data_IF_505111723449
#
_entry.id   IF_505111723449
#
_cell.length_a   1.000
_cell.length_b   1.000
_cell.length_c   1.000
_cell.angle_alpha   90.00
_cell.angle_beta   90.00
_cell.angle_gamma   90.00
#
_symmetry.space_group_name_H-M   'P 1'
#
loop_
_entity.id
_entity.type
_entity.pdbx_description
1 polymer ?
#
# COMPACT_ATOMS: atom_id res chain seq x y z
N UNK A 1 -13.51 -9.72 -13.91
CA UNK A 1 -12.65 -9.76 -12.75
C UNK A 1 -11.26 -10.37 -13.41
N UNK A 2 -10.01 -9.45 -13.92
CA UNK A 2 -8.72 -10.38 -14.28
C UNK A 2 -7.79 -10.03 -12.86
N UNK A 3 -7.27 -11.17 -13.53
CA UNK A 3 -6.22 -11.57 -12.34
C UNK A 3 -5.00 -12.15 -12.97
N UNK A 4 -3.79 -11.99 -12.43
CA UNK A 4 -2.69 -12.15 -12.42
C UNK A 4 -1.43 -12.90 -11.57
N UNK A 5 -0.47 -13.10 -12.22
CA UNK A 5 0.70 -14.09 -11.09
C UNK A 5 1.43 -12.85 -10.53
N UNK A 6 1.68 -12.78 -9.27
CA UNK A 6 2.61 -11.63 -9.01
C UNK A 6 3.38 -12.64 -7.93
N UNK A 7 5.01 -12.44 -7.45
CA UNK A 7 5.65 -13.17 -6.61
C UNK A 7 5.15 -14.44 -5.89
N UNK A 8 4.53 -15.09 -6.85
CA UNK A 8 4.31 -16.15 -6.57
C UNK A 8 2.58 -16.61 -5.90
N UNK A 9 2.40 -15.41 -5.68
CA UNK A 9 0.56 -15.20 -5.29
C UNK A 9 -0.28 -14.75 -6.77
N UNK A 10 -1.80 -15.05 -6.52
CA UNK A 10 -3.08 -14.80 -7.45
C UNK A 10 -2.96 -13.80 -6.99
N UNK A 11 -3.14 -12.68 -7.59
CA UNK A 11 -4.17 -11.39 -7.44
C UNK A 11 -4.94 -10.82 -8.81
N UNK A 12 -6.32 -10.51 -7.83
CA UNK A 12 -6.99 -9.85 -8.49
C UNK A 12 -6.97 -8.09 -8.86
N UNK A 13 -7.19 -7.78 -10.11
CA UNK A 13 -6.94 -6.54 -10.26
C UNK A 13 -8.33 -6.02 -9.85
N UNK A 14 -8.69 -5.01 -9.77
CA UNK A 14 -9.85 -4.02 -9.10
C UNK A 14 -10.73 -3.71 -11.02
N UNK A 15 -12.06 -4.22 -10.90
CA UNK A 15 -12.39 -4.11 -12.63
C UNK A 15 -12.64 -2.54 -12.82
N UNK A 16 -12.73 -2.42 -14.06
CA UNK A 16 -12.76 -0.96 -14.14
C UNK A 16 -14.17 -0.33 -13.77
N UNK A 17 -14.00 1.02 -13.87
CA UNK A 17 -15.06 1.85 -13.22
C UNK A 17 -14.63 3.09 -12.25
N UNK A 18 -16.05 3.60 -12.01
CA UNK A 18 -15.77 4.83 -10.91
C UNK A 18 -15.76 4.69 -9.59
N UNK A 19 -15.21 4.53 -8.78
CA UNK A 19 -15.56 4.01 -7.08
C UNK A 19 -14.09 5.03 -5.99
N UNK A 20 -14.84 4.90 -4.88
CA UNK A 20 -13.49 5.34 -3.94
C UNK A 20 -11.98 4.21 -3.66
N UNK A 21 -11.41 4.95 -3.01
CA UNK A 21 -11.74 6.58 -2.35
C UNK A 21 -11.54 7.50 -3.13
N UNK A 22 -12.95 9.14 -3.11
CA UNK A 22 -13.10 9.52 -4.08
C UNK A 22 -13.69 9.04 -5.14
N UNK A 23 -13.76 10.24 -6.13
CA UNK A 23 -14.40 10.01 -7.59
C UNK A 23 -13.13 9.48 -8.41
N UNK A 24 -12.42 8.33 -8.34
CA UNK A 24 -11.32 7.86 -9.31
C UNK A 24 -12.18 6.76 -10.33
N UNK A 25 -11.74 7.18 -11.20
CA UNK A 25 -11.84 5.58 -12.39
C UNK A 25 -10.77 4.59 -12.07
N UNK A 26 -11.29 3.85 -12.41
CA UNK A 26 -10.37 2.61 -12.38
C UNK A 26 -9.94 1.34 -13.38
N UNK A 27 -8.58 1.52 -13.45
CA UNK A 27 -8.14 0.49 -14.51
C UNK A 27 -7.92 -0.93 -14.81
N UNK A 28 -8.42 -1.99 -15.09
CA UNK A 28 -7.79 -3.20 -15.05
C UNK A 28 -6.71 -3.15 -16.06
N UNK A 29 -6.44 -2.29 -16.49
CA UNK A 29 -5.37 -2.38 -18.09
C UNK A 29 -3.93 -1.92 -17.54
N UNK A 30 -4.03 -1.07 -16.74
CA UNK A 30 -3.21 -0.03 -15.73
C UNK A 30 -2.09 -1.15 -14.72
N UNK A 31 -2.70 -2.30 -14.75
CA UNK A 31 -1.87 -3.41 -13.75
C UNK A 31 -0.78 -4.17 -14.83
N UNK A 32 -0.21 -4.78 -14.95
CA UNK A 32 0.86 -5.69 -15.90
C UNK A 32 2.33 -6.53 -15.02
N UNK A 33 2.47 -7.54 -15.37
CA UNK A 33 4.04 -8.13 -15.08
C UNK A 33 4.42 -8.65 -16.16
N UNK A 34 5.71 -8.15 -16.26
CA UNK A 34 6.71 -8.36 -17.28
C UNK A 34 7.39 -9.46 -17.16
N UNK A 35 8.31 -9.53 -18.14
CA UNK A 35 9.04 -10.78 -18.75
C UNK A 35 9.71 -11.24 -17.57
N UNK A 36 10.43 -10.40 -16.81
CA UNK A 36 10.97 -10.63 -15.68
C UNK A 36 10.53 -10.55 -14.42
N UNK A 37 9.35 -10.70 -14.28
CA UNK A 37 8.34 -11.19 -13.28
C UNK A 37 8.39 -9.71 -12.45
N UNK A 38 7.94 -8.60 -12.91
CA UNK A 38 7.80 -7.51 -12.26
C UNK A 38 6.54 -7.24 -12.62
N UNK A 39 6.01 -6.41 -11.46
CA UNK A 39 4.89 -5.64 -11.28
C UNK A 39 4.97 -4.61 -11.68
N UNK A 40 3.94 -4.14 -12.75
CA UNK A 40 3.35 -2.94 -12.88
C UNK A 40 2.09 -2.03 -12.93
N UNK A 41 2.24 -0.81 -11.83
CA UNK A 41 1.33 -0.37 -11.67
C UNK A 41 1.00 1.20 -12.42
N UNK A 42 0.31 1.65 -12.66
CA UNK A 42 0.22 2.91 -13.84
C UNK A 42 -1.00 3.89 -13.58
N UNK A 43 -0.59 5.02 -13.58
CA UNK A 43 -1.67 5.93 -13.75
C UNK A 43 -1.60 6.72 -14.72
N UNK A 44 -2.57 6.86 -15.80
CA UNK A 44 -2.47 7.02 -17.12
C UNK A 44 -3.68 8.25 -17.66
N UNK A 45 -3.59 8.87 -18.37
CA UNK A 45 -4.66 9.82 -18.78
C UNK A 45 -4.99 9.01 -20.01
N UNK A 46 -6.56 9.45 -20.27
CA UNK A 46 -7.05 9.48 -21.53
C UNK A 46 -7.99 10.23 -22.25
N UNK A 47 -8.37 10.04 -23.65
CA UNK A 47 -8.86 11.08 -23.99
C UNK A 47 -10.54 10.62 -24.02
N UNK A 48 -11.55 10.82 -23.34
CA UNK A 48 -12.41 9.74 -23.58
C UNK A 48 -13.45 10.83 -25.14
N UNK A 49 -14.82 9.51 -25.11
CA UNK A 49 -15.09 10.18 -26.36
C UNK A 49 -16.08 11.39 -26.94
N UNK A 50 -15.96 12.36 -25.15
CA UNK A 50 -16.24 13.91 -25.64
C UNK A 50 -15.26 14.33 -25.74
N UNK A 51 -13.66 14.34 -25.69
CA UNK A 51 -12.67 15.17 -25.72
C UNK A 51 -12.18 15.18 -24.57
N UNK A 52 -12.94 14.99 -23.74
CA UNK A 52 -12.48 15.24 -22.05
C UNK A 52 -10.94 14.15 -21.58
N UNK A 53 -10.01 14.99 -20.53
CA UNK A 53 -8.90 13.59 -20.35
C UNK A 53 -9.26 13.57 -19.07
N UNK A 54 -9.24 12.18 -18.85
CA UNK A 54 -9.79 11.23 -17.76
C UNK A 54 -8.84 10.67 -17.10
N UNK A 55 -8.33 10.60 -16.25
CA UNK A 55 -7.44 9.92 -15.08
C UNK A 55 -7.69 8.17 -14.70
N UNK A 56 -7.04 7.34 -15.33
CA UNK A 56 -7.15 6.20 -14.74
C UNK A 56 -6.08 5.49 -13.88
N UNK A 57 -6.82 5.18 -12.30
CA UNK A 57 -5.68 4.57 -10.98
C UNK A 57 -6.22 2.99 -11.72
N UNK A 58 -5.05 2.25 -10.57
CA UNK A 58 -4.99 0.57 -10.40
C UNK A 58 -5.10 0.38 -8.96
N UNK A 59 -5.99 -0.38 -8.68
CA UNK A 59 -5.58 -1.54 -7.57
C UNK A 59 -5.85 -2.97 -7.99
N UNK A 60 -5.06 -3.55 -6.87
CA UNK A 60 -5.10 -5.53 -6.66
C UNK A 60 -4.87 -5.61 -5.60
N UNK A 61 -5.34 -6.66 -5.03
CA UNK A 61 -5.49 -7.53 -3.77
C UNK A 61 -5.13 -9.22 -4.10
N UNK A 62 -4.49 -9.75 -3.09
CA UNK A 62 -4.08 -10.52 -3.43
C UNK A 62 -5.67 -11.80 -3.45
N UNK A 63 -5.82 -13.15 -3.54
CA UNK A 63 -6.98 -13.72 -3.35
C UNK A 63 -7.06 -14.43 -2.40
N UNK A 64 -5.25 -14.60 -1.68
CA UNK A 64 -5.29 -15.42 -0.14
C UNK A 64 -5.48 -13.98 0.93
N UNK A 65 -5.74 -14.28 2.04
CA UNK A 65 -5.63 -13.28 3.21
C UNK A 65 -4.51 -13.89 3.53
N UNK A 66 -3.95 -12.98 4.58
CA UNK A 66 -2.92 -13.60 5.56
C UNK A 66 -2.60 -12.91 6.67
N UNK A 67 -2.15 -13.30 7.78
CA UNK A 67 -2.29 -12.60 9.13
C UNK A 67 -0.98 -12.27 9.49
N UNK A 68 -0.69 -12.52 11.08
CA UNK A 68 0.46 -12.01 11.44
C UNK A 68 1.57 -12.34 10.73
N UNK A 69 2.37 -11.38 10.44
CA UNK A 69 4.21 -12.02 10.10
C UNK A 69 4.62 -10.78 9.47
N UNK A 70 5.65 -10.83 8.77
CA UNK A 70 6.50 -9.77 7.64
C UNK A 70 6.06 -9.74 6.35
N UNK A 71 5.46 -8.54 6.22
CA UNK A 71 5.33 -8.03 4.76
C UNK A 71 6.56 -7.36 4.36
N UNK A 72 6.83 -7.56 2.41
CA UNK A 72 7.98 -7.00 2.29
C UNK A 72 7.41 -6.75 0.62
N UNK A 73 7.60 -5.34 0.44
CA UNK A 73 7.54 -4.95 -0.50
C UNK A 73 9.12 -4.20 -1.09
N UNK A 74 9.16 -4.82 -2.59
CA UNK A 74 10.74 -4.17 -2.78
C UNK A 74 10.07 -3.68 -4.43
N UNK A 75 10.00 -1.85 -4.06
CA UNK A 75 9.80 -1.16 -4.61
C UNK A 75 11.11 -0.28 -5.79
N UNK A 76 10.42 -0.05 -7.53
CA UNK A 76 11.20 0.45 -8.04
C UNK A 76 10.29 2.02 -8.45
N UNK A 77 10.70 3.11 -8.36
CA UNK A 77 10.33 4.46 -8.59
C UNK A 77 10.44 5.64 -8.08
N UNK A 78 10.28 7.02 -8.14
CA UNK A 78 10.84 7.94 -7.65
C UNK A 78 9.51 8.76 -6.17
N UNK A 79 9.29 7.45 -5.86
CA UNK A 79 7.86 7.71 -4.77
C UNK A 79 8.25 9.32 -3.95
N UNK A 80 9.35 9.77 -3.50
CA UNK A 80 10.05 10.70 -3.16
C UNK A 80 9.09 12.35 -3.79
N UNK A 81 9.02 12.16 -5.27
CA UNK A 81 9.10 13.19 -5.91
C UNK A 81 6.92 13.08 -6.43
N UNK A 82 6.77 12.40 -6.19
CA UNK A 82 5.04 12.86 -6.64
C UNK A 82 4.18 13.36 -6.52
N UNK A 83 3.61 14.15 -7.84
CA UNK A 83 2.67 15.28 -7.69
C UNK A 83 1.94 15.04 -6.45
N UNK A 84 1.59 16.19 -6.02
CA UNK A 84 0.62 16.38 -4.25
C UNK A 84 -0.54 15.33 -4.98
N UNK A 85 -1.31 15.36 -6.07
CA UNK A 85 -2.39 14.40 -5.56
C UNK A 85 -1.83 12.95 -5.81
N UNK A 86 -0.88 12.59 -6.06
CA UNK A 86 -1.05 11.28 -6.52
C UNK A 86 -0.78 10.43 -5.22
N UNK A 87 -1.22 9.67 -5.09
CA UNK A 87 -1.28 7.94 -3.52
C UNK A 87 -0.65 6.73 -4.16
N UNK A 88 0.55 6.29 -3.75
CA UNK A 88 0.78 4.89 -3.75
C UNK A 88 0.69 4.25 -2.39
N UNK A 89 -0.18 3.28 -2.42
CA UNK A 89 -0.80 2.76 -1.07
C UNK A 89 0.05 1.30 -1.80
N UNK A 90 0.50 1.01 0.20
CA UNK A 90 0.84 -0.68 0.21
C UNK A 90 0.42 -1.08 1.24
N UNK A 91 -0.26 -1.63 1.34
CA UNK A 91 -1.63 -1.75 2.61
C UNK A 91 -2.55 -3.24 2.50
N UNK A 92 -2.95 -3.49 3.61
CA UNK A 92 -3.54 -4.59 4.25
C UNK A 92 -5.12 -4.07 4.06
N UNK A 93 -6.41 -4.26 4.00
CA UNK A 93 -7.55 -4.04 3.83
C UNK A 93 -8.87 -4.97 4.34
N UNK A 94 -9.96 -4.75 5.29
CA UNK A 94 -10.64 -5.83 5.57
C UNK A 94 -11.61 -5.99 4.13
N UNK A 95 -12.17 -6.98 3.95
CA UNK A 95 -13.06 -7.25 3.52
C UNK A 95 -14.54 -7.49 4.26
N UNK A 96 -15.73 -7.64 3.51
CA UNK A 96 -17.08 -6.72 4.15
C UNK A 96 -17.45 -7.92 5.29
N UNK A 97 -16.90 -9.41 5.51
CA UNK A 97 -16.98 -10.22 6.58
C UNK A 97 -15.96 -10.41 7.78
N UNK A 98 -14.62 -9.47 7.76
CA UNK A 98 -13.79 -8.91 8.69
C UNK A 98 -14.24 -7.99 9.20
N UNK A 99 -14.22 -6.23 8.63
CA UNK A 99 -15.35 -4.92 9.00
C UNK A 99 -15.21 -3.78 7.86
N UNK A 100 -16.07 -3.12 8.56
CA UNK A 100 -16.10 -1.93 7.83
C UNK A 100 -15.00 -1.19 7.36
N UNK A 101 -15.29 -0.56 6.26
CA UNK A 101 -13.79 0.63 5.59
C UNK A 101 -13.09 1.73 7.13
N UNK A 102 -11.91 1.76 7.56
CA UNK A 102 -11.77 2.32 8.58
C UNK A 102 -11.43 1.68 9.90
N UNK A 103 -11.58 0.08 9.58
CA UNK A 103 -11.08 -0.57 10.91
C UNK A 103 -10.06 -1.54 10.09
N UNK A 104 -9.24 -2.56 10.33
CA UNK A 104 -8.80 -3.89 10.12
C UNK A 104 -7.89 -3.43 9.02
N UNK A 105 -7.27 -2.06 9.20
CA UNK A 105 -6.00 -1.85 8.12
C UNK A 105 -4.94 -1.42 8.55
N UNK A 106 -3.49 -1.58 7.63
CA UNK A 106 -2.12 -1.14 8.03
C UNK A 106 -1.75 -0.22 6.62
N UNK A 107 -1.49 0.64 6.58
CA UNK A 107 -0.77 1.11 5.40
C UNK A 107 0.64 1.64 5.28
N UNK A 108 1.35 1.72 4.77
CA UNK A 108 2.01 2.23 3.49
C UNK A 108 2.03 3.32 2.76
N UNK A 109 1.67 4.36 2.79
CA UNK A 109 1.81 4.78 1.94
C UNK A 109 2.58 6.18 1.33
N UNK A 110 2.66 6.46 0.44
CA UNK A 110 3.58 7.86 -0.56
C UNK A 110 2.60 8.72 -1.11
N UNK A 111 2.07 9.66 0.07
CA UNK A 111 0.99 10.93 -0.52
C UNK A 111 1.81 12.34 -0.33
N UNK A 112 1.45 13.32 -0.32
CA UNK A 112 1.04 14.63 0.06
C UNK A 112 -0.25 15.24 0.30
N UNK A 113 -1.22 14.29 0.06
CA UNK A 113 -2.46 14.59 0.38
C UNK A 113 -2.93 15.83 -0.12
N UNK A 114 -2.60 16.05 -1.27
CA UNK A 114 -2.93 17.33 -1.89
C UNK A 114 -2.09 18.76 -1.65
N UNK A 115 -1.38 18.36 -0.69
CA UNK A 115 -0.23 19.54 0.06
C UNK A 115 1.22 19.91 -0.76
N UNK A 116 1.13 20.76 -1.33
CA UNK A 116 1.91 21.44 -2.30
C UNK A 116 3.61 21.19 -1.43
N UNK A 117 3.46 20.99 -0.25
CA UNK A 117 4.88 20.78 0.89
C UNK A 117 4.41 20.20 1.55
N UNK A 118 5.61 19.71 2.52
CA UNK A 118 5.62 18.99 3.65
C UNK A 118 5.90 17.72 3.17
N UNK A 119 5.59 16.49 4.67
CA UNK A 119 5.41 15.03 4.64
C UNK A 119 4.91 14.83 3.19
N UNK A 120 5.24 13.57 2.40
CA UNK A 120 5.04 12.63 1.61
C UNK A 120 4.69 11.55 1.76
N UNK A 121 4.89 10.93 2.86
CA UNK A 121 4.82 9.58 3.15
C UNK A 121 3.81 9.35 4.48
N UNK A 122 3.29 8.24 4.74
CA UNK A 122 2.74 8.28 6.39
C UNK A 122 2.78 6.74 6.65
N UNK A 123 2.35 6.24 8.08
CA UNK A 123 2.17 4.65 7.91
C UNK A 123 1.32 4.99 9.06
N UNK A 124 -0.35 4.14 9.17
CA UNK A 124 -1.10 4.19 9.61
C UNK A 124 -1.69 2.89 9.84
N UNK A 125 -2.31 2.67 11.20
CA UNK A 125 -2.87 1.29 11.63
C UNK A 125 -4.49 1.96 11.92
N UNK A 126 -5.62 1.66 11.41
CA UNK A 126 -6.72 1.28 11.55
C UNK A 126 -6.98 0.46 12.62
N UNK A 127 -7.70 0.86 13.89
CA UNK A 127 -8.10 -0.49 14.87
C UNK A 127 -9.03 -1.51 14.35
N UNK A 128 -9.06 -2.80 15.06
CA UNK A 128 -10.19 -3.66 14.90
C UNK A 128 -11.56 -3.09 15.39
N UNK A 129 -11.51 -2.67 16.56
CA UNK A 129 -13.30 -2.32 16.79
C UNK A 129 -13.08 -1.31 17.54
N UNK A 130 -12.26 -0.43 17.99
CA UNK A 130 -11.80 0.62 18.77
C UNK A 130 -12.38 1.87 18.20
N UNK A 131 -12.33 3.46 18.15
CA UNK A 131 -11.93 4.65 17.57
C UNK A 131 -10.70 4.75 17.58
N UNK A 132 -9.90 5.17 16.31
CA UNK A 132 -8.73 5.75 16.14
C UNK A 132 -7.92 5.96 17.51
N UNK A 133 -6.91 5.75 18.05
CA UNK A 133 -6.09 6.19 18.79
C UNK A 133 -5.29 7.22 19.00
N UNK A 134 -4.76 8.34 19.84
CA UNK A 134 -3.72 9.08 19.27
C UNK A 134 -2.39 8.59 19.12
N UNK A 135 -1.87 8.77 17.95
CA UNK A 135 -0.38 7.93 17.87
C UNK A 135 -0.64 6.85 16.52
N UNK A 136 -1.99 6.55 16.04
CA UNK A 136 -2.03 6.03 15.15
C UNK A 136 -1.59 5.90 13.60
N UNK A 137 -1.21 7.08 13.59
CA UNK A 137 -0.23 7.15 12.21
C UNK A 137 1.45 7.66 12.68
N UNK A 138 1.70 8.28 11.81
CA UNK A 138 3.03 8.68 11.66
C UNK A 138 3.20 9.36 10.09
N UNK A 139 3.55 10.73 9.65
CA UNK A 139 3.78 11.25 8.68
C UNK A 139 5.41 11.69 8.71
N UNK A 140 5.98 11.05 7.15
CA UNK A 140 7.26 11.68 7.55
C UNK A 140 7.86 11.98 6.12
N UNK A 141 9.08 12.76 5.80
CA UNK A 141 9.73 13.05 4.47
C UNK A 141 10.83 12.00 4.12
N UNK A 142 9.98 11.23 2.86
CA UNK A 142 11.07 10.76 1.69
C UNK A 142 11.94 11.74 1.24
N UNK A 143 13.17 11.44 1.25
CA UNK A 143 13.99 12.24 0.18
C UNK A 143 15.39 10.89 -0.43
N UNK A 144 14.51 10.49 -1.79
CA UNK A 144 15.65 9.47 -2.47
C UNK A 144 16.80 9.82 -3.30
N UNK A 145 17.84 9.29 -3.16
CA UNK A 145 19.43 9.79 -3.92
C UNK A 145 18.91 8.88 -5.35
N UNK A 146 17.97 7.41 -5.18
CA UNK A 146 17.80 6.71 -6.68
C UNK A 146 16.18 6.18 -6.36
N UNK A 147 15.61 5.18 -6.76
CA UNK A 147 14.98 4.80 -7.46
C UNK A 147 14.23 3.73 -6.75
N UNK A 148 15.41 2.63 -6.06
CA UNK A 148 15.17 1.62 -5.03
C UNK A 148 14.88 1.58 -3.73
N UNK A 149 13.56 0.81 -3.37
CA UNK A 149 13.68 0.64 -1.99
C UNK A 149 12.86 -0.52 -1.35
N UNK A 150 12.74 -0.47 -0.20
CA UNK A 150 12.26 -1.26 0.17
C UNK A 150 11.54 -0.80 1.48
N UNK A 151 10.35 -1.72 1.88
CA UNK A 151 8.33 -1.32 2.59
C UNK A 151 8.62 -2.27 3.40
N UNK A 152 8.14 -2.49 4.88
CA UNK A 152 8.04 -3.28 5.37
C UNK A 152 6.60 -3.09 6.37
N UNK A 153 5.84 -4.16 7.17
CA UNK A 153 4.79 -4.48 7.96
C UNK A 153 5.40 -5.31 8.37
N UNK A 154 5.53 -5.52 9.88
CA UNK A 154 5.69 -6.29 11.07
C UNK A 154 4.23 -6.27 11.92
N UNK A 155 3.75 -7.36 11.36
CA UNK A 155 2.56 -7.18 11.97
C UNK A 155 1.94 -8.26 12.83
N UNK A 156 2.09 -8.21 14.93
CA UNK A 156 1.78 -8.95 15.71
C UNK A 156 0.47 -8.79 15.92
N UNK A 157 0.08 -9.65 17.19
CA UNK A 157 -1.33 -9.50 17.44
C UNK A 157 -0.74 -8.07 18.87
N UNK A 158 -0.17 -7.60 19.26
CA UNK A 158 0.07 -6.53 20.23
C UNK A 158 1.12 -5.50 19.89
N UNK A 159 1.07 -5.38 18.55
CA UNK A 159 2.27 -4.41 17.93
C UNK A 159 2.00 -4.22 16.56
N UNK A 160 2.23 -3.44 15.83
CA UNK A 160 2.22 -3.11 14.43
C UNK A 160 4.05 -2.28 14.35
N UNK A 161 4.76 -3.29 13.46
CA UNK A 161 6.22 -2.08 13.21
C UNK A 161 6.25 -1.85 11.64
N UNK A 162 6.47 -0.41 11.34
CA UNK A 162 6.66 -0.60 9.58
C UNK A 162 7.98 0.18 9.37
N UNK A 163 8.76 -0.19 8.44
CA UNK A 163 9.75 0.08 8.31
C UNK A 163 10.15 0.65 6.82
N UNK A 164 11.18 1.62 6.36
CA UNK A 164 11.58 1.81 4.66
C UNK A 164 12.99 1.82 5.02
N UNK A 165 13.64 1.52 3.55
CA UNK A 165 14.96 1.22 3.54
C UNK A 165 15.34 1.40 1.91
N UNK A 166 16.41 2.38 1.82
CA UNK A 166 16.73 2.55 0.99
C UNK A 166 17.51 1.33 -0.12
N UNK A 167 16.93 0.81 -0.77
CA UNK A 167 17.40 -0.32 -1.72
C UNK A 167 16.61 -1.51 -1.58
N UNK A 168 16.89 -2.41 -2.64
CA UNK A 168 16.42 -4.01 -2.27
C UNK A 168 17.43 -4.68 -1.29
N UNK A 169 16.66 -4.82 -0.24
CA UNK A 169 16.70 -4.98 1.35
C UNK A 169 16.22 -6.52 1.71
N UNK A 170 16.74 -7.76 2.11
CA UNK A 170 16.81 -8.62 3.03
C UNK A 170 16.93 -8.71 4.48
N UNK A 171 18.70 -7.75 4.46
CA UNK A 171 18.36 -6.77 5.85
C UNK A 171 17.68 -5.51 6.70
N UNK A 172 17.83 -5.39 7.75
CA UNK A 172 17.84 -4.02 8.22
C UNK A 172 19.07 -2.85 7.63
N UNK A 173 19.65 -3.23 7.11
CA UNK A 173 20.79 -1.95 6.81
C UNK A 173 19.77 -0.53 5.64
N UNK A 174 20.08 0.36 5.85
CA UNK A 174 20.15 1.60 5.07
C UNK A 174 18.58 1.91 5.39
N UNK A 175 18.05 1.62 6.45
CA UNK A 175 16.95 2.02 6.85
C UNK A 175 16.91 3.79 6.88
N UNK A 176 15.85 4.49 6.59
CA UNK A 176 16.02 5.39 6.31
C UNK A 176 14.10 6.25 7.28
N UNK A 177 13.27 5.20 7.52
CA UNK A 177 12.10 5.24 8.48
C UNK A 177 11.95 3.97 9.12
N UNK A 178 11.37 4.30 10.42
CA UNK A 178 10.93 3.29 11.29
C UNK A 178 9.92 3.74 12.30
N UNK A 179 8.74 3.32 12.47
CA UNK A 179 7.89 3.04 13.40
C UNK A 179 7.27 2.39 14.05
N UNK A 180 6.97 2.12 15.31
CA UNK A 180 6.33 1.12 16.14
C UNK A 180 4.94 1.40 16.60
N UNK A 181 4.26 0.87 16.41
CA UNK A 181 2.69 0.99 17.15
C UNK A 181 2.69 -0.09 17.98
N UNK A 182 3.11 0.16 19.56
CA UNK A 182 2.39 -0.95 20.56
C UNK A 182 1.22 -0.44 21.65
N UNK A 183 0.24 0.06 21.49
CA UNK A 183 -0.74 0.74 21.90
C UNK A 183 -1.05 0.13 23.39
N UNK A 184 -0.74 -1.36 23.86
CA UNK A 184 -0.99 -1.83 24.81
C UNK A 184 -2.47 -2.48 24.81
N UNK A 185 -3.57 -2.04 24.31
CA UNK A 185 -4.72 -2.73 23.87
C UNK A 185 -5.19 -3.57 22.92
N UNK A 186 -5.08 -4.88 22.76
CA UNK A 186 -4.77 -5.26 21.39
C UNK A 186 -5.70 -5.02 20.51
N UNK A 187 -7.15 -4.46 20.91
CA UNK A 187 -8.61 -3.99 20.28
C UNK A 187 -7.66 -2.97 19.52
N UNK A 188 -7.06 -2.16 19.41
CA UNK A 188 -6.15 -0.91 18.67
C UNK A 188 -5.14 -1.58 17.59
N UNK A 189 -4.75 -3.13 17.35
CA UNK A 189 -4.26 -4.13 16.62
C UNK A 189 -5.16 -4.27 15.77
N UNK A 190 -5.51 -4.61 14.10
CA UNK A 190 -6.02 -5.62 13.38
C UNK A 190 -5.56 -7.10 13.92
N UNK A 191 -6.98 -7.57 14.19
CA UNK A 191 -6.51 -9.51 14.43
C UNK A 191 -7.05 -10.41 13.74
N UNK A 192 -7.32 -10.16 12.44
CA UNK A 192 -7.97 -10.96 11.63
C UNK A 192 -7.18 -10.93 9.82
N UNK A 193 -7.13 -12.27 9.72
CA UNK A 193 -6.31 -11.75 8.17
C UNK A 193 -7.17 -11.51 7.21
N UNK A 194 -6.43 -10.77 5.99
CA UNK A 194 -6.82 -9.87 5.39
C UNK A 194 -6.20 -10.27 3.99
N UNK A 195 -6.44 -9.59 3.26
CA UNK A 195 -6.24 -9.62 1.51
C UNK A 195 -4.78 -8.39 1.80
N UNK A 196 -3.74 -8.63 1.06
CA UNK A 196 -2.77 -7.68 0.87
C UNK A 196 -2.99 -7.06 -0.51
N UNK A 197 -3.14 -5.28 -0.52
CA UNK A 197 -3.62 -4.59 -1.43
C UNK A 197 -1.96 -3.58 -1.76
N UNK A 198 -2.62 -3.36 -3.55
CA UNK A 198 -1.26 -2.14 -3.51
C UNK A 198 -2.49 -1.29 -4.79
N UNK A 199 -1.96 -0.26 -4.84
CA UNK A 199 -2.82 1.16 -5.23
C UNK A 199 -1.71 1.46 -6.22
N UNK A 200 -1.91 2.64 -7.09
CA UNK A 200 -1.43 4.01 -7.60
C UNK A 200 -2.65 4.56 -7.96
N UNK A 201 -3.29 5.72 -7.25
CA UNK A 201 -4.64 6.88 -7.50
C UNK A 201 -4.40 7.89 -7.05
N UNK A 202 -5.47 8.97 -7.14
CA UNK A 202 -6.07 10.40 -7.05
C UNK A 202 -6.18 10.41 -5.71
N UNK A 203 -5.62 11.57 -5.42
CA UNK A 203 -6.33 11.78 -4.00
C UNK A 203 -7.44 13.03 -4.47
N UNK A 204 -8.81 12.46 -3.98
CA UNK A 204 -10.11 13.16 -4.11
C UNK A 204 -10.36 13.19 -5.85
N UNK A 205 -9.40 12.12 -6.62
CA UNK A 205 -10.23 12.18 -7.72
C UNK A 205 -9.59 13.46 -8.53
N UNK A 206 -8.29 14.33 -8.06
CA UNK A 206 -7.66 15.41 -8.46
C UNK A 206 -6.29 14.83 -8.96
N UNK A 207 -6.94 15.69 -10.70
CA UNK A 207 -5.39 14.54 -11.51
C UNK A 207 -4.03 15.40 -11.14
N UNK A 208 -3.16 14.57 -10.89
CA UNK A 208 -1.77 15.51 -11.32
C UNK A 208 -2.13 16.82 -11.77
N UNK A 209 -1.00 17.81 -10.71
CA UNK A 209 -1.35 18.98 -11.09
C UNK A 209 0.19 19.48 -12.48
N UNK A 210 0.67 18.51 -12.52
CA UNK A 210 2.08 18.32 -13.37
C UNK A 210 1.69 17.70 -14.80
N UNK A 211 0.21 17.37 -15.05
CA UNK A 211 -0.16 16.48 -15.81
C UNK A 211 0.16 14.92 -16.38
N UNK A 212 1.39 15.02 -15.77
CA UNK A 212 1.72 14.03 -16.13
C UNK A 212 1.58 11.97 -15.43
N UNK A 213 1.80 11.42 -16.50
CA UNK A 213 1.50 9.75 -15.77
C UNK A 213 2.33 9.18 -14.97
N UNK A 214 2.22 8.01 -14.16
CA UNK A 214 3.26 7.83 -13.17
C UNK A 214 2.97 6.18 -13.33
N UNK A 215 4.36 5.56 -13.66
CA UNK A 215 4.16 4.06 -13.53
C UNK A 215 5.11 4.10 -11.95
N UNK A 216 4.86 2.88 -11.49
CA UNK A 216 5.64 2.42 -10.04
C UNK A 216 5.87 0.87 -10.48
N UNK A 217 6.98 0.55 -10.48
CA UNK A 217 7.64 -1.29 -10.47
C UNK A 217 7.46 -1.92 -8.90
N UNK A 218 6.56 -2.68 -8.58
CA UNK A 218 7.43 -3.51 -7.39
C UNK A 218 7.39 -4.93 -8.02
N UNK A 219 8.63 -5.02 -7.66
CA UNK A 219 10.39 -5.69 -7.98
C UNK A 219 9.68 -7.32 -7.68
N UNK A 220 9.43 -7.23 -6.10
CA UNK A 220 8.88 -8.68 -5.34
C UNK A 220 8.10 -8.09 -4.29
N UNK A 221 7.12 -8.72 -4.08
CA UNK A 221 6.58 -8.81 -2.97
C UNK A 221 6.78 -10.42 -1.82
N UNK A 222 6.80 -10.41 -0.66
CA UNK A 222 6.94 -11.50 -0.08
C UNK A 222 6.33 -11.54 1.69
N UNK A 223 5.57 -12.76 2.41
CA UNK A 223 5.40 -12.56 2.94
C UNK A 223 5.89 -13.72 4.14
N UNK A 224 6.21 -13.61 5.29
CA UNK A 224 6.50 -14.96 5.91
C UNK A 224 5.93 -14.67 7.36
N UNK A 225 4.91 -15.83 7.69
CA UNK A 225 4.17 -15.91 8.64
C UNK A 225 5.37 -15.84 10.21
N UNK A 226 4.78 -15.37 10.84
CA UNK A 226 5.79 -15.25 12.20
C UNK A 226 4.79 -16.38 12.86
N UNK A 227 5.92 -17.21 13.19
CA UNK A 227 5.88 -18.75 14.15
C UNK A 227 4.70 -18.19 14.96
N UNK A 228 3.32 -19.34 15.44
CA UNK A 228 2.73 -19.21 16.66
C UNK A 228 3.65 -19.24 17.61
N UNK A 229 3.40 -18.59 19.06
CA UNK A 229 4.09 -18.98 19.71
C UNK A 229 4.35 -20.60 20.28
N UNK A 230 5.40 -21.13 20.29
CA UNK A 230 5.58 -22.69 20.84
C UNK A 230 4.72 -22.14 22.18
N UNK A 231 3.32 -23.28 22.40
CA UNK A 231 2.75 -22.82 23.55
C UNK A 231 3.67 -23.85 24.39
N UNK A 232 4.44 -23.65 25.25
CA UNK A 232 4.85 -24.84 26.44
C UNK A 232 3.49 -25.16 27.10
N UNK A 233 2.86 -26.01 26.57
CA UNK A 233 2.35 -27.19 27.19
C UNK A 233 3.45 -28.05 27.87
N UNK A 234 3.55 -27.66 29.43
CA UNK A 234 4.17 -28.84 30.02
C UNK A 234 2.89 -28.73 31.59
#
# INVERSE_FOLDING_TARGET
MTSLKFSGYDWDVRASGVGGPGPNIWDETNASVDRAGRLHLQLTNVTNAAGDTEWHCVELATQLRFGFGRYQFQVIGRIDQFDPNVVLGLFKYPTPDVGPDGTNEIDIEFARWGRATGNNADYVVFPQSAPRAQGDNVEFMVALKGSYTTHRILWQSTQVTCQSLYGHRDDDNNQFEFWQYAPGDPRLIPQLPTPVRMNLWLFRGTPPSNGEEVEIVISQFSFAPFDPPVDSYA
#
